data_IF_312658023294
#
_entry.id   IF_312658023294
#
_cell.length_a   1.000
_cell.length_b   1.000
_cell.length_c   1.000
_cell.angle_alpha   90.00
_cell.angle_beta   90.00
_cell.angle_gamma   90.00
#
_symmetry.space_group_name_H-M   'P 1'
#
loop_
_entity.id
_entity.type
_entity.pdbx_description
1 polymer ?
#
# COMPACT_ATOMS: atom_id res chain seq x y z
N UNK A 1 9.83 24.75 4.04
CA UNK A 1 10.90 24.23 3.18
C UNK A 1 10.63 25.22 1.78
N UNK A 2 10.09 25.09 0.90
CA UNK A 2 9.56 25.86 -0.39
C UNK A 2 10.44 26.79 0.28
N UNK A 3 10.04 28.21 0.62
CA UNK A 3 10.46 29.11 0.83
C UNK A 3 12.24 29.10 1.19
N UNK A 4 13.01 28.32 1.39
CA UNK A 4 14.47 28.37 1.36
C UNK A 4 14.95 27.45 0.15
N UNK A 5 14.20 26.98 -0.61
CA UNK A 5 14.46 26.58 -1.76
C UNK A 5 14.30 27.65 -2.57
N UNK A 6 13.04 28.43 -2.56
CA UNK A 6 13.20 29.70 -3.18
C UNK A 6 14.00 30.89 -3.21
N UNK A 7 15.22 30.51 -2.19
CA UNK A 7 15.99 31.70 -1.78
C UNK A 7 15.66 32.90 -0.79
N UNK A 8 13.87 32.67 0.16
CA UNK A 8 13.52 33.74 0.26
C UNK A 8 13.90 33.47 1.87
N UNK A 9 13.64 32.72 2.38
CA UNK A 9 14.45 32.44 4.12
C UNK A 9 15.76 31.44 4.18
N UNK A 10 16.73 31.94 5.48
CA UNK A 10 17.32 31.39 5.77
C UNK A 10 16.89 29.76 6.44
N UNK A 11 18.41 28.69 5.82
CA UNK A 11 17.72 27.25 6.19
C UNK A 11 18.49 26.76 6.62
N UNK A 12 19.10 27.09 7.88
CA UNK A 12 20.47 26.37 8.31
C UNK A 12 19.75 25.05 8.76
N UNK A 13 20.90 24.00 8.69
CA UNK A 13 20.65 22.54 8.48
C UNK A 13 19.99 22.03 9.78
N UNK A 14 19.67 22.27 11.07
CA UNK A 14 19.33 22.27 12.46
C UNK A 14 17.48 22.84 12.09
N UNK A 15 17.50 23.71 11.56
CA UNK A 15 15.67 24.35 11.23
C UNK A 15 15.15 23.09 10.22
N UNK A 16 16.05 23.10 8.99
CA UNK A 16 15.63 22.22 7.55
C UNK A 16 15.07 20.93 8.57
N UNK A 17 16.16 20.46 9.52
CA UNK A 17 15.63 19.30 10.42
C UNK A 17 14.26 19.21 10.52
N UNK A 18 13.95 20.34 11.58
CA UNK A 18 12.73 20.42 12.39
C UNK A 18 11.97 20.57 11.65
N UNK A 19 11.70 20.98 9.82
CA UNK A 19 10.89 20.76 9.32
C UNK A 19 10.60 19.74 8.83
N UNK A 20 11.44 19.12 8.37
CA UNK A 20 11.40 17.40 8.26
C UNK A 20 10.59 16.50 8.66
N UNK A 21 11.17 16.76 10.53
CA UNK A 21 10.56 16.10 11.40
C UNK A 21 8.87 16.53 11.62
N UNK A 22 8.79 18.18 11.40
CA UNK A 22 7.23 18.33 11.44
C UNK A 22 6.31 17.48 10.15
N UNK A 23 6.78 17.75 8.99
CA UNK A 23 6.13 17.29 7.70
C UNK A 23 6.29 15.70 7.76
N UNK A 24 7.40 14.91 8.46
CA UNK A 24 7.23 13.47 8.57
C UNK A 24 6.28 13.42 9.69
N UNK A 25 5.77 14.18 10.80
CA UNK A 25 5.20 13.45 11.79
C UNK A 25 3.20 13.85 11.05
N UNK A 26 3.22 14.85 10.64
CA UNK A 26 1.77 15.11 9.86
C UNK A 26 1.92 14.11 8.75
N UNK A 27 2.38 13.23 8.60
CA UNK A 27 2.04 12.24 7.42
C UNK A 27 1.40 10.79 8.26
N UNK A 28 2.02 10.64 9.26
CA UNK A 28 1.72 9.48 10.37
C UNK A 28 0.26 10.37 11.13
N UNK A 29 -0.07 11.27 11.24
CA UNK A 29 -1.61 11.14 12.21
C UNK A 29 -2.49 11.16 10.55
N UNK A 30 -2.36 11.47 9.33
CA UNK A 30 -3.03 11.27 8.34
C UNK A 30 -3.60 10.12 8.08
N UNK A 31 -2.18 9.34 7.94
CA UNK A 31 -2.16 7.78 7.46
C UNK A 31 -2.75 6.92 8.90
N UNK A 32 -2.84 7.37 10.27
CA UNK A 32 -3.43 6.99 11.18
C UNK A 32 -4.87 6.90 11.20
N UNK A 33 -5.35 7.77 10.83
CA UNK A 33 -6.74 8.47 11.16
C UNK A 33 -7.31 7.59 9.81
N UNK A 34 -7.24 7.51 8.81
CA UNK A 34 -7.38 6.70 7.28
C UNK A 34 -7.70 5.33 7.75
N UNK A 35 -6.49 4.80 8.34
CA UNK A 35 -6.38 3.01 8.93
C UNK A 35 -7.23 2.96 9.58
N UNK A 36 -7.07 3.46 10.60
CA UNK A 36 -7.86 3.45 11.74
C UNK A 36 -10.06 3.35 11.20
N UNK A 37 -10.36 4.42 11.22
CA UNK A 37 -11.55 4.28 10.72
C UNK A 37 -11.89 3.43 8.94
N UNK A 38 -10.82 3.26 8.66
CA UNK A 38 -11.36 1.90 7.22
C UNK A 38 -11.25 0.75 7.67
N UNK A 39 -10.35 0.34 8.93
CA UNK A 39 -10.50 -1.38 9.69
C UNK A 39 -11.81 -1.19 10.48
N UNK A 40 -12.60 -0.08 10.70
CA UNK A 40 -13.41 -0.26 11.95
C UNK A 40 -15.04 -0.29 10.66
N UNK A 41 -15.05 0.38 9.77
CA UNK A 41 -16.12 0.34 8.80
C UNK A 41 -15.92 -1.02 7.96
N UNK A 42 -14.88 -1.73 7.48
CA UNK A 42 -14.84 -2.67 6.83
C UNK A 42 -14.56 -4.23 7.58
N UNK A 43 -14.88 -5.05 8.40
CA UNK A 43 -14.43 -5.80 9.19
C UNK A 43 -14.07 -6.73 8.47
N UNK A 44 -14.97 -7.20 7.39
CA UNK A 44 -14.45 -8.66 6.62
C UNK A 44 -13.33 -8.52 5.98
N UNK A 45 -13.41 -7.13 5.38
CA UNK A 45 -12.11 -7.00 3.83
C UNK A 45 -11.25 -5.85 4.12
N UNK A 46 -10.90 -5.80 5.56
CA UNK A 46 -9.27 -5.32 5.86
C UNK A 46 -8.30 -5.53 4.94
N UNK A 47 -7.93 -6.50 4.60
CA UNK A 47 -6.55 -6.76 3.61
C UNK A 47 -7.09 -5.50 2.20
N UNK A 48 -8.43 -5.55 1.75
CA UNK A 48 -8.90 -5.39 0.37
C UNK A 48 -8.53 -4.19 0.48
N UNK A 49 -9.08 -3.34 1.40
CA UNK A 49 -9.55 -2.02 1.95
C UNK A 49 -8.20 -1.12 2.08
N UNK A 50 -7.38 -1.92 2.89
CA UNK A 50 -5.90 -1.11 3.30
C UNK A 50 -5.35 -1.11 1.93
N UNK A 51 -5.06 -2.50 1.37
CA UNK A 51 -4.56 -2.58 0.07
C UNK A 51 -4.68 -1.45 -0.97
N UNK A 52 -6.27 -1.53 -1.24
CA UNK A 52 -6.40 0.22 -1.99
C UNK A 52 -6.34 1.33 -1.30
N UNK A 53 -6.34 1.93 -0.18
CA UNK A 53 -5.80 3.08 0.12
C UNK A 53 -4.19 2.98 0.61
N UNK A 54 -3.83 1.83 0.67
CA UNK A 54 -1.94 1.95 0.95
C UNK A 54 -1.98 2.15 -0.79
N UNK A 55 -2.40 1.49 -1.74
CA UNK A 55 -1.97 1.41 -2.62
C UNK A 55 -2.00 2.25 -3.73
N UNK A 56 -2.91 3.43 -3.27
CA UNK A 56 -2.86 4.76 -3.89
C UNK A 56 -1.62 5.56 -3.64
N UNK A 57 -1.36 5.42 -2.34
CA UNK A 57 0.43 6.33 -1.73
C UNK A 57 1.12 5.05 -2.87
N UNK A 58 1.12 4.21 -3.19
CA UNK A 58 2.35 3.92 -4.14
C UNK A 58 1.99 4.24 -5.31
N UNK A 59 0.65 4.18 -5.91
CA UNK A 59 0.56 4.95 -6.99
C UNK A 59 0.94 6.39 -7.32
N UNK A 60 0.97 7.18 -5.99
CA UNK A 60 1.33 8.57 -5.98
C UNK A 60 2.50 9.12 -6.85
N UNK A 61 3.45 8.43 -6.54
CA UNK A 61 4.84 9.01 -7.38
C UNK A 61 4.72 9.13 -8.78
N UNK A 62 4.15 8.32 -9.11
CA UNK A 62 4.09 8.38 -10.51
C UNK A 62 2.78 9.01 -11.51
N UNK A 63 2.15 9.26 -10.25
CA UNK A 63 0.75 10.33 -10.24
C UNK A 63 1.79 11.74 -10.39
N UNK A 64 2.58 12.43 -9.86
CA UNK A 64 2.82 13.40 -9.53
C UNK A 64 4.09 13.91 -10.49
N UNK A 65 5.29 12.30 -10.54
CA UNK A 65 6.05 12.30 -12.02
C UNK A 65 5.35 12.60 -13.04
N UNK A 66 4.43 12.12 -13.59
CA UNK A 66 3.29 12.89 -14.95
C UNK A 66 2.84 13.75 -15.03
N UNK A 67 2.79 14.78 -13.94
CA UNK A 67 2.00 16.04 -13.33
C UNK A 67 3.34 17.23 -13.17
N UNK A 68 4.43 16.40 -13.13
CA UNK A 68 5.56 17.36 -13.11
C UNK A 68 6.34 17.82 -14.65
N UNK A 69 5.98 16.20 -15.29
CA UNK A 69 6.24 16.19 -17.07
C UNK A 69 5.58 17.38 -17.91
N UNK A 70 4.75 17.11 -17.51
CA UNK A 70 3.16 17.55 -18.44
C UNK A 70 3.11 19.11 -18.18
N UNK A 71 3.33 19.41 -17.13
CA UNK A 71 2.87 20.75 -16.44
C UNK A 71 4.42 21.95 -16.83
N UNK A 72 5.55 20.78 -17.10
CA UNK A 72 6.93 21.88 -17.01
C UNK A 72 7.13 22.70 -16.09
N UNK A 73 7.11 21.58 -14.73
CA UNK A 73 6.97 22.33 -13.71
C UNK A 73 8.59 22.36 -13.36
N UNK A 74 9.21 23.59 -13.09
CA UNK A 74 10.20 23.78 -11.87
C UNK A 74 10.52 23.12 -10.83
N UNK A 75 11.17 22.32 -9.88
CA UNK A 75 12.20 21.64 -8.74
C UNK A 75 11.19 23.02 -7.87
N UNK A 76 11.57 24.01 -7.60
CA UNK A 76 10.80 25.29 -6.56
C UNK A 76 9.40 24.86 -6.79
N UNK A 77 8.89 25.23 -8.12
CA UNK A 77 7.19 25.32 -8.16
C UNK A 77 7.03 23.84 -7.69
N UNK A 78 7.61 23.05 -7.85
CA UNK A 78 6.83 21.73 -7.43
C UNK A 78 6.76 21.25 -6.08
N UNK A 79 7.92 21.66 -5.24
CA UNK A 79 8.45 21.87 -3.73
C UNK A 79 7.14 22.27 -3.79
N UNK A 80 6.26 23.87 -4.01
CA UNK A 80 5.63 24.35 -3.25
C UNK A 80 3.89 23.91 -4.08
N UNK A 81 4.03 23.25 -4.78
CA UNK A 81 3.06 22.37 -5.32
C UNK A 81 2.33 21.36 -4.36
N UNK A 82 3.64 20.68 -4.14
CA UNK A 82 3.76 19.70 -2.45
C UNK A 82 3.19 20.13 -0.92
N UNK A 83 3.53 21.74 -0.96
CA UNK A 83 3.23 22.10 -0.09
C UNK A 83 1.55 22.74 0.63
N UNK A 84 0.81 22.48 -1.26
CA UNK A 84 -0.02 23.14 -1.14
C UNK A 84 -1.37 22.17 -1.36
N UNK A 85 -0.81 21.21 -2.16
CA UNK A 85 -1.88 20.60 -2.92
C UNK A 85 -2.34 19.78 -1.94
N UNK A 86 -1.73 18.90 -1.20
CA UNK A 86 -1.86 17.43 -0.48
C UNK A 86 -2.97 18.06 0.97
N UNK A 87 -2.49 19.42 1.07
CA UNK A 87 -3.10 20.17 2.35
C UNK A 87 -4.63 20.49 1.74
N UNK A 88 -4.58 21.00 0.74
CA UNK A 88 -5.89 21.81 0.03
C UNK A 88 -6.89 20.54 -0.40
N UNK A 89 -6.40 19.40 -0.59
CA UNK A 89 -7.49 17.71 -0.99
C UNK A 89 -7.75 17.30 -0.06
N UNK A 90 -6.66 17.15 1.19
CA UNK A 90 -7.10 17.09 2.54
C UNK A 90 -8.01 17.46 3.12
N UNK A 91 -8.18 18.72 3.25
CA UNK A 91 -9.22 19.66 3.91
C UNK A 91 -10.68 19.56 3.18
N UNK A 92 -10.45 19.53 2.15
CA UNK A 92 -11.47 19.05 1.16
C UNK A 92 -12.39 17.75 1.17
N UNK A 93 -11.74 17.18 1.28
CA UNK A 93 -12.02 15.84 1.55
C UNK A 93 -12.12 14.76 2.89
N UNK A 94 -11.68 15.61 4.13
CA UNK A 94 -11.75 15.16 5.20
C UNK A 94 -13.56 15.00 5.87
N UNK A 95 -14.49 15.42 5.29
CA UNK A 95 -15.93 15.52 5.18
C UNK A 95 -16.40 14.03 5.07
N UNK A 96 -15.65 13.24 3.91
CA UNK A 96 -15.99 11.98 3.88
C UNK A 96 -15.06 10.77 4.62
N UNK A 97 -14.55 11.43 5.70
CA UNK A 97 -14.15 10.47 6.56
C UNK A 97 -14.89 10.51 8.21
N UNK A 98 -15.83 9.38 8.04
CA UNK A 98 -16.74 9.24 9.17
C UNK A 98 -16.80 7.73 9.83
N UNK A 99 -16.77 7.26 11.09
CA UNK A 99 -16.82 5.83 11.59
C UNK A 99 -18.27 5.34 11.74
N UNK A 100 -19.02 4.89 11.21
CA UNK A 100 -19.96 4.46 10.94
C UNK A 100 -20.34 3.53 12.11
N UNK A 101 -21.59 3.44 12.90
CA UNK A 101 -21.74 2.46 13.90
C UNK A 101 -22.14 1.18 13.08
N UNK A 102 -21.89 0.01 13.35
CA UNK A 102 -21.58 -2.07 12.73
C UNK A 102 -23.51 -1.93 12.70
N UNK A 103 -24.35 -1.68 12.32
CA UNK A 103 -25.60 -2.21 12.01
C UNK A 103 -25.66 -2.39 10.43
N UNK A 104 -25.31 -1.54 9.97
CA UNK A 104 -25.85 -1.63 8.54
C UNK A 104 -24.93 -1.65 7.43
N UNK A 105 -24.98 -3.17 6.82
CA UNK A 105 -24.44 -3.64 6.21
C UNK A 105 -23.49 -2.79 4.86
N UNK A 106 -22.25 -2.69 5.11
CA UNK A 106 -21.56 -1.81 3.84
C UNK A 106 -21.83 -2.15 2.77
N UNK A 107 -22.02 -1.85 1.84
CA UNK A 107 -22.29 -2.02 0.46
C UNK A 107 -21.33 -2.66 -0.32
N UNK A 108 -21.04 -3.97 -0.36
CA UNK A 108 -19.89 -4.33 -0.87
C UNK A 108 -19.83 -4.24 -2.58
N UNK A 109 -20.90 -3.68 -3.19
CA UNK A 109 -20.82 -2.75 -4.57
C UNK A 109 -20.28 -1.55 -4.47
N UNK A 110 -19.66 -1.16 -3.73
CA UNK A 110 -18.92 0.65 -3.17
C UNK A 110 -17.69 0.15 -3.55
N UNK A 111 -17.25 -1.29 -2.33
CA UNK A 111 -15.69 -1.40 -2.64
C UNK A 111 -15.42 -2.35 -3.41
N UNK A 112 -16.24 -2.76 -4.26
CA UNK A 112 -15.64 -3.47 -5.52
C UNK A 112 -15.38 -2.54 -6.84
N UNK A 113 -16.46 -1.01 -6.36
CA UNK A 113 -16.62 -0.53 -7.35
C UNK A 113 -15.03 0.72 -7.42
N UNK A 114 -14.50 0.94 -6.00
CA UNK A 114 -13.18 1.12 -5.45
C UNK A 114 -11.98 0.67 -5.79
N UNK A 115 -12.61 -0.78 -5.95
CA UNK A 115 -11.34 -1.89 -6.45
C UNK A 115 -11.24 -1.86 -7.95
N UNK A 116 -12.15 -1.92 -8.81
CA UNK A 116 -11.97 -1.79 -10.06
C UNK A 116 -11.36 -0.11 -10.41
N UNK A 117 -11.71 1.08 -9.86
CA UNK A 117 -11.23 2.34 -10.01
C UNK A 117 -9.49 2.05 -10.05
N UNK A 118 -9.43 1.71 -8.89
CA UNK A 118 -7.84 1.45 -8.51
C UNK A 118 -6.84 0.70 -9.82
N UNK A 119 -7.65 -0.50 -10.06
CA UNK A 119 -6.67 -1.14 -10.90
C UNK A 119 -6.89 -0.82 -12.17
N UNK A 120 -8.05 0.11 -12.60
CA UNK A 120 -7.99 0.69 -13.94
C UNK A 120 -7.20 2.02 -13.73
N UNK A 121 -6.82 2.91 -12.77
CA UNK A 121 -5.70 4.13 -12.74
C UNK A 121 -4.11 3.17 -13.07
N UNK A 122 -4.13 2.26 -12.01
CA UNK A 122 -2.73 1.25 -12.31
C UNK A 122 -2.28 0.75 -13.59
N UNK A 123 -3.10 0.32 -14.21
CA UNK A 123 -3.12 -0.16 -15.83
C UNK A 123 -3.11 0.71 -16.81
N UNK A 124 -3.62 1.80 -16.32
CA UNK A 124 -3.44 3.13 -17.56
C UNK A 124 -2.10 3.84 -17.31
N UNK A 125 -1.86 3.87 -15.97
CA UNK A 125 -0.57 4.72 -15.69
C UNK A 125 1.02 3.56 -16.15
N UNK A 126 0.51 2.49 -16.26
CA UNK A 126 1.40 1.17 -16.46
C UNK A 126 1.29 1.41 -18.13
N UNK A 127 0.35 1.47 -18.80
CA UNK A 127 0.24 1.75 -20.13
C UNK A 127 1.09 3.01 -20.77
N UNK A 128 0.67 3.82 -19.84
CA UNK A 128 1.49 5.41 -20.48
C UNK A 128 2.74 5.61 -19.86
N UNK A 129 3.37 4.83 -18.56
CA UNK A 129 4.76 4.23 -18.60
C UNK A 129 5.55 3.85 -19.77
N UNK A 130 5.27 2.87 -19.63
CA UNK A 130 5.48 2.00 -21.30
C UNK A 130 5.88 2.73 -22.67
N UNK A 131 4.46 3.34 -23.00
CA UNK A 131 4.58 4.09 -23.92
C UNK A 131 5.87 5.25 -23.92
N UNK A 132 5.70 6.10 -23.18
CA UNK A 132 6.79 7.10 -22.85
C UNK A 132 8.03 6.64 -23.17
N UNK A 133 8.32 5.18 -22.63
CA UNK A 133 10.07 4.45 -22.65
C UNK A 133 10.10 4.55 -24.35
N UNK A 134 8.82 3.65 -24.99
CA UNK A 134 9.22 3.45 -26.82
C UNK A 134 9.22 4.34 -27.45
N UNK A 135 7.88 5.39 -27.20
CA UNK A 135 7.55 6.58 -27.80
C UNK A 135 8.05 7.48 -27.45
N UNK A 136 8.64 8.91 -28.27
CA UNK A 136 8.61 10.38 -27.88
C UNK A 136 7.05 10.91 -27.58
N UNK A 137 6.62 10.92 -26.86
CA UNK A 137 4.89 11.21 -27.00
C UNK A 137 5.21 12.72 -27.01
N UNK A 138 4.20 13.26 -28.19
CA UNK A 138 3.68 14.58 -28.28
C UNK A 138 3.09 15.36 -26.96
N UNK A 139 3.64 17.10 -26.78
CA UNK A 139 2.89 17.26 -25.60
C UNK A 139 1.72 17.38 -25.61
N UNK A 140 0.96 17.60 -26.70
CA UNK A 140 -0.65 17.32 -26.28
C UNK A 140 -1.31 16.10 -26.29
N UNK A 141 -0.31 15.44 -26.76
CA UNK A 141 -0.71 13.96 -26.29
C UNK A 141 -0.54 13.68 -24.90
N UNK A 142 0.20 14.08 -24.38
CA UNK A 142 0.49 14.14 -22.78
C UNK A 142 -0.15 14.73 -21.93
N UNK A 143 -0.80 15.79 -22.30
CA UNK A 143 -2.25 16.68 -21.87
C UNK A 143 -2.90 15.66 -21.80
N UNK A 144 -3.42 15.30 -22.94
CA UNK A 144 -4.63 14.61 -23.27
C UNK A 144 -4.59 13.25 -22.09
N UNK A 145 -3.48 12.86 -22.51
CA UNK A 145 -3.43 11.38 -21.42
C UNK A 145 -3.50 12.27 -19.62
N UNK A 146 -3.06 13.15 -19.19
CA UNK A 146 -2.98 13.68 -18.07
C UNK A 146 -4.29 14.07 -17.37
N UNK A 147 -5.25 14.54 -18.56
CA UNK A 147 -6.51 15.03 -18.19
C UNK A 147 -7.33 13.69 -17.83
N UNK A 148 -7.48 12.86 -18.79
CA UNK A 148 -8.00 11.63 -18.24
C UNK A 148 -7.72 11.10 -17.22
N UNK A 149 -5.88 10.78 -16.63
CA UNK A 149 -5.56 10.34 -15.58
C UNK A 149 -6.34 10.97 -14.36
N UNK A 150 -6.52 12.48 -14.68
CA UNK A 150 -7.04 13.61 -13.44
C UNK A 150 -8.57 13.36 -13.49
N UNK A 151 -9.27 12.73 -14.17
CA UNK A 151 -10.45 12.02 -13.99
C UNK A 151 -10.84 10.61 -13.48
N UNK A 152 -9.76 9.72 -14.01
CA UNK A 152 -9.57 8.55 -13.25
C UNK A 152 -9.36 8.84 -11.65
N UNK A 153 -8.21 9.44 -11.34
CA UNK A 153 -8.29 10.01 -9.50
C UNK A 153 -9.03 10.23 -9.48
N UNK A 154 -9.79 11.10 -9.81
CA UNK A 154 -11.29 11.70 -9.01
C UNK A 154 -12.57 11.19 -8.91
N UNK A 155 -12.61 10.11 -9.72
CA UNK A 155 -13.81 9.10 -10.20
C UNK A 155 -13.90 8.57 -8.67
N UNK A 156 -13.38 7.78 -7.83
CA UNK A 156 -13.92 7.72 -6.05
C UNK A 156 -14.01 8.82 -5.20
N UNK A 157 -14.64 10.00 -5.90
CA UNK A 157 -15.27 10.87 -5.24
C UNK A 157 -16.56 10.82 -5.27
N UNK A 158 -17.11 10.30 -6.82
CA UNK A 158 -18.21 9.87 -7.57
C UNK A 158 -18.72 9.00 -6.38
N UNK A 159 -18.27 7.71 -6.54
CA UNK A 159 -18.49 6.45 -6.09
C UNK A 159 -18.88 7.05 -4.36
N UNK A 160 -18.15 7.83 -3.64
CA UNK A 160 -18.44 8.50 -2.32
C UNK A 160 -19.78 8.78 -1.85
N UNK A 161 -20.38 9.73 -3.07
CA UNK A 161 -21.02 10.73 -2.99
C UNK A 161 -22.87 9.87 -2.90
N UNK A 162 -22.62 9.38 -4.21
CA UNK A 162 -23.53 8.31 -4.91
C UNK A 162 -23.79 7.37 -3.27
N UNK A 163 -22.60 6.82 -2.48
CA UNK A 163 -22.98 5.89 -1.22
C UNK A 163 -23.68 6.67 0.06
N UNK A 164 -23.59 7.82 0.22
CA UNK A 164 -24.14 8.80 1.30
C UNK A 164 -25.32 9.25 0.72
N UNK A 165 -25.99 8.98 -0.67
CA UNK A 165 -27.45 9.61 -1.41
C UNK A 165 -28.76 8.33 -0.21
N UNK A 166 -29.46 9.02 0.64
CA UNK A 166 -30.44 7.93 1.90
C UNK A 166 -31.12 6.60 0.60
N UNK A 167 -30.95 5.67 0.80
CA UNK A 167 -31.72 4.79 0.53
C UNK A 167 -32.50 4.52 -0.30
N UNK A 168 -33.55 5.55 -0.03
CA UNK A 168 -35.14 6.14 -0.40
C UNK A 168 -34.48 6.66 -2.03
N UNK A 169 -33.55 7.77 -2.11
CA UNK A 169 -32.91 7.90 -3.74
C UNK A 169 -32.35 7.04 -4.43
N UNK A 170 -31.51 5.76 -3.77
CA UNK A 170 -30.79 5.08 -4.53
C UNK A 170 -31.79 3.89 -5.16
N UNK A 171 -33.10 3.54 -4.25
CA UNK A 171 -34.12 2.88 -4.89
C UNK A 171 -34.47 3.12 -6.10
N UNK A 172 -35.00 4.28 -6.02
CA UNK A 172 -35.66 5.62 -7.64
C UNK A 172 -34.47 5.20 -8.59
N UNK A 173 -33.21 5.82 -8.04
CA UNK A 173 -31.82 5.38 -9.64
C UNK A 173 -32.14 4.24 -10.35
N UNK A 174 -31.98 3.67 -9.02
CA UNK A 174 -31.87 1.58 -9.48
C UNK A 174 -33.49 1.04 -10.04
N UNK A 175 -34.46 1.83 -9.64
CA UNK A 175 -35.45 1.70 -10.47
C UNK A 175 -35.86 2.11 -11.76
N UNK A 176 -34.67 3.40 -12.12
CA UNK A 176 -34.91 3.99 -13.33
C UNK A 176 -34.29 3.36 -14.16
N UNK A 177 -33.11 2.65 -13.81
CA UNK A 177 -31.78 2.25 -14.79
C UNK A 177 -32.85 0.19 -14.68
N UNK A 178 -33.14 0.13 -13.84
CA UNK A 178 -34.27 -0.91 -14.29
C UNK A 178 -35.14 -1.22 -15.04
N UNK A 179 -35.78 -0.03 -15.23
CA UNK A 179 -36.87 0.17 -15.80
C UNK A 179 -36.43 0.42 -16.97
N UNK A 180 -35.38 1.07 -17.78
CA UNK A 180 -34.59 0.82 -19.27
C UNK A 180 -34.26 -0.23 -19.14
N UNK A 181 -33.61 -1.10 -18.17
CA UNK A 181 -33.20 -2.68 -18.47
C UNK A 181 -34.75 -3.63 -18.63
N UNK A 182 -35.35 -3.38 -18.29
CA UNK A 182 -36.55 -4.22 -18.48
C UNK A 182 -37.92 -3.70 -19.74
N UNK A 183 -37.83 -2.56 -19.93
CA UNK A 183 -37.99 -2.42 -21.46
C UNK A 183 -37.34 -2.98 -22.18
N UNK A 184 -36.01 -3.14 -21.94
CA UNK A 184 -35.39 -4.41 -23.03
C UNK A 184 -35.20 -5.68 -22.52
N UNK A 185 -35.85 -6.07 -22.06
CA UNK A 185 -35.90 -7.57 -21.67
C UNK A 185 -37.65 -8.17 -21.53
N UNK A 186 -38.61 -7.51 -21.77
CA UNK A 186 -39.83 -7.59 -21.60
C UNK A 186 -40.43 -8.14 -23.23
N UNK A 187 -39.42 -8.61 -24.06
CA UNK A 187 -39.85 -9.11 -25.64
C UNK A 187 -39.61 -10.74 -25.40
N UNK A 188 -38.79 -11.04 -24.21
CA UNK A 188 -38.57 -12.30 -23.92
C UNK A 188 -39.11 -12.79 -22.55
N UNK A 189 -40.19 -13.60 -22.38
CA UNK A 189 -40.63 -14.31 -21.99
C UNK A 189 -40.83 -14.38 -20.23
N UNK A 190 -41.98 -15.34 -20.33
CA UNK A 190 -42.58 -14.72 -18.85
C UNK A 190 -42.95 -16.27 -18.13
N UNK A 191 -44.39 -16.41 -17.16
CA UNK A 191 -44.49 -17.43 -16.54
C UNK A 191 -43.98 -17.80 -14.83
N UNK A 192 -44.38 -17.76 -14.10
CA UNK A 192 -44.75 -18.67 -13.04
C UNK A 192 -44.02 -18.63 -11.82
N UNK A 193 -44.53 -18.18 -10.36
CA UNK A 193 -44.97 -19.03 -9.30
C UNK A 193 -43.85 -18.60 -8.10
N UNK A 194 -45.39 -18.58 -7.08
CA UNK A 194 -45.14 -18.45 -5.58
C UNK A 194 -44.54 -19.62 -4.88
N UNK A 195 -43.73 -18.80 -3.74
CA UNK A 195 -43.66 -20.48 -2.73
C UNK A 195 -43.12 -19.80 -1.11
N UNK A 196 -43.91 -20.23 0.14
CA UNK A 196 -43.52 -19.59 1.41
C UNK A 196 -42.60 -20.63 2.02
N UNK A 197 -42.26 -19.63 3.36
CA UNK A 197 -41.80 -19.83 4.40
C UNK A 197 -40.47 -20.78 4.52
N UNK A 198 -39.73 -20.78 5.62
CA UNK A 198 -39.94 -20.98 6.61
C UNK A 198 -38.76 -20.80 7.99
N UNK A 199 -38.96 -19.95 8.93
CA UNK A 199 -37.71 -19.50 10.13
C UNK A 199 -37.11 -21.13 10.45
N UNK A 200 -35.90 -20.98 10.71
CA UNK A 200 -34.98 -22.24 11.94
C UNK A 200 -34.14 -21.07 12.90
N UNK A 201 -34.22 -21.66 13.84
CA UNK A 201 -33.36 -20.80 15.35
C UNK A 201 -32.09 -21.50 14.95
N UNK A 202 -30.84 -20.31 15.74
CA UNK A 202 -29.77 -21.54 15.68
C UNK A 202 -28.71 -20.49 16.67
N UNK A 203 -28.73 -20.97 18.36
CA UNK A 203 -27.97 -20.72 19.38
C UNK A 203 -26.83 -19.38 19.33
N UNK A 204 -27.14 -18.57 20.01
CA UNK A 204 -25.91 -17.94 20.28
C UNK A 204 -24.60 -18.60 21.11
N UNK A 205 -23.87 -18.91 19.78
CA UNK A 205 -22.35 -19.34 20.38
C UNK A 205 -21.74 -17.69 20.85
N UNK A 206 -21.35 -17.68 22.22
CA UNK A 206 -20.91 -16.51 22.67
C UNK A 206 -19.55 -16.07 22.05
N UNK A 207 -19.58 -15.58 21.38
CA UNK A 207 -18.30 -15.00 20.36
C UNK A 207 -17.55 -13.83 21.31
N UNK A 208 -18.00 -13.44 22.53
CA UNK A 208 -17.32 -12.50 23.26
C UNK A 208 -15.70 -13.04 24.03
N UNK A 209 -15.57 -14.25 23.99
CA UNK A 209 -14.51 -14.75 24.25
C UNK A 209 -12.97 -14.79 23.70
N UNK A 210 -13.08 -13.03 22.75
CA UNK A 210 -11.38 -13.13 21.95
C UNK A 210 -11.33 -11.87 22.18
N UNK A 211 -12.02 -10.80 22.77
CA UNK A 211 -11.11 -9.17 22.37
C UNK A 211 -10.12 -8.82 23.75
N UNK A 212 -9.15 -9.74 23.57
CA UNK A 212 -8.36 -9.30 24.24
C UNK A 212 -7.80 -7.74 23.38
N UNK A 213 -8.15 -6.89 24.16
CA UNK A 213 -8.20 -5.33 24.07
C UNK A 213 -6.75 -4.75 24.31
N UNK A 214 -5.51 -5.33 23.95
CA UNK A 214 -4.59 -5.30 24.29
C UNK A 214 -4.12 -3.10 24.32
N UNK A 215 -3.19 -2.79 25.39
CA UNK A 215 -3.03 -1.63 25.01
C UNK A 215 -1.30 -1.68 24.39
N UNK A 216 -0.65 -0.66 23.78
CA UNK A 216 0.27 -0.65 23.31
C UNK A 216 1.42 -1.33 24.08
N UNK A 217 1.72 -0.69 25.61
CA UNK A 217 2.58 -1.42 26.29
C UNK A 217 2.11 -3.28 26.74
N UNK A 218 0.90 -3.31 26.56
CA UNK A 218 0.87 -4.83 26.77
C UNK A 218 1.26 -5.38 25.68
N UNK A 219 1.49 -4.74 24.34
CA UNK A 219 0.81 -5.60 23.03
C UNK A 219 2.88 -5.47 22.95
N UNK A 220 3.82 -4.63 23.01
CA UNK A 220 5.08 -4.74 23.03
C UNK A 220 5.57 -5.76 24.45
N UNK A 221 4.91 -6.37 24.98
CA UNK A 221 5.29 -7.81 26.16
C UNK A 221 5.27 -8.55 25.73
N UNK A 222 3.95 -8.76 24.16
CA UNK A 222 3.48 -10.18 23.52
C UNK A 222 4.78 -10.27 22.54
N UNK A 223 5.20 -11.76 22.83
CA UNK A 223 6.21 -12.26 21.40
C UNK A 223 5.94 -11.76 20.39
N UNK A 224 4.68 -11.94 20.10
CA UNK A 224 4.24 -11.92 18.56
C UNK A 224 4.36 -10.25 18.14
N UNK A 225 4.33 -9.57 19.11
CA UNK A 225 4.78 -7.97 18.38
C UNK A 225 6.46 -8.04 17.89
N UNK A 226 7.27 -8.57 18.65
CA UNK A 226 8.61 -8.58 18.41
C UNK A 226 9.08 -9.62 17.25
N UNK A 227 8.14 -10.56 16.72
CA UNK A 227 8.31 -11.36 15.87
C UNK A 227 7.51 -10.49 14.70
N UNK A 228 6.82 -9.77 14.59
CA UNK A 228 6.09 -9.13 13.71
C UNK A 228 6.77 -7.86 13.26
N UNK A 229 7.36 -7.33 14.20
CA UNK A 229 8.30 -6.00 13.96
C UNK A 229 9.64 -6.19 13.51
N UNK A 230 10.14 -7.79 13.82
CA UNK A 230 11.47 -8.09 13.47
C UNK A 230 11.33 -8.46 12.06
N UNK A 231 9.77 -9.00 11.49
CA UNK A 231 9.67 -9.65 10.22
C UNK A 231 9.95 -8.32 9.30
N UNK A 232 9.20 -7.12 9.73
CA UNK A 232 8.68 -5.85 9.46
C UNK A 232 9.78 -5.04 9.03
N UNK A 233 10.75 -5.33 10.03
CA UNK A 233 12.21 -4.92 10.37
C UNK A 233 12.96 -4.72 8.60
N UNK A 234 13.08 -6.14 8.49
CA UNK A 234 13.61 -7.14 7.50
C UNK A 234 13.28 -6.80 6.25
N UNK A 235 11.77 -6.92 6.14
CA UNK A 235 10.84 -6.49 4.87
C UNK A 235 10.65 -5.22 4.30
N UNK A 236 10.38 -4.41 5.12
CA UNK A 236 9.76 -2.48 4.97
C UNK A 236 11.09 -2.21 5.08
N UNK A 237 12.39 -2.11 5.78
CA UNK A 237 13.75 -1.79 5.61
C UNK A 237 14.32 -2.11 4.57
N UNK A 238 14.64 -3.50 4.44
CA UNK A 238 15.55 -3.78 2.77
C UNK A 238 14.97 -3.39 1.39
N UNK A 239 13.53 -2.86 1.26
CA UNK A 239 12.52 -2.80 0.71
C UNK A 239 12.67 -0.79 0.34
N UNK A 240 12.54 -0.37 1.43
CA UNK A 240 13.10 1.44 1.86
C UNK A 240 14.07 1.36 1.17
N UNK A 241 15.73 0.60 1.74
CA UNK A 241 16.74 0.70 1.19
C UNK A 241 17.44 0.74 0.20
N UNK A 242 16.67 -0.22 -0.88
CA UNK A 242 16.35 -0.39 -2.25
C UNK A 242 15.97 0.86 -3.00
N UNK A 243 15.18 1.48 -2.38
CA UNK A 243 14.47 2.73 -3.12
C UNK A 243 14.87 3.75 -2.84
N UNK A 244 15.73 4.12 -1.63
CA UNK A 244 16.72 5.10 -1.26
C UNK A 244 17.80 5.68 -2.07
N UNK A 245 18.34 4.29 -2.89
CA UNK A 245 19.57 3.75 -3.23
C UNK A 245 19.25 3.78 -4.80
N UNK A 246 17.99 3.57 -5.37
CA UNK A 246 18.01 3.07 -6.73
C UNK A 246 18.85 3.82 -7.63
N UNK A 247 19.05 5.05 -7.64
CA UNK A 247 19.69 6.09 -8.57
C UNK A 247 20.77 6.19 -8.45
N UNK A 248 21.63 5.54 -7.56
CA UNK A 248 23.18 5.36 -7.37
C UNK A 248 23.47 4.30 -7.56
N UNK A 249 22.41 2.87 -7.20
CA UNK A 249 22.65 1.47 -7.76
C UNK A 249 22.48 2.07 -9.47
N UNK A 250 21.61 2.49 -9.98
CA UNK A 250 21.46 2.31 -11.93
C UNK A 250 22.84 3.41 -12.02
N UNK A 251 23.65 4.44 -11.43
CA UNK A 251 24.46 4.97 -12.26
C UNK A 251 26.12 4.27 -11.95
N UNK A 252 26.03 3.40 -11.10
CA UNK A 252 27.43 2.30 -10.82
C UNK A 252 27.21 1.46 -11.55
N UNK A 253 26.30 0.86 -12.58
CA UNK A 253 25.76 -0.08 -13.03
C UNK A 253 25.66 0.10 -14.66
N UNK A 254 25.67 1.67 -14.90
CA UNK A 254 25.52 2.21 -16.20
C UNK A 254 24.57 2.97 -17.16
N UNK A 255 23.35 2.49 -16.01
CA UNK A 255 22.23 3.08 -16.41
C UNK A 255 21.51 4.67 -16.39
N UNK A 256 20.65 4.93 -16.94
CA UNK A 256 21.25 6.26 -17.86
C UNK A 256 19.95 6.71 -16.90
N UNK A 257 20.11 8.11 -16.58
CA UNK A 257 19.08 8.97 -16.38
C UNK A 257 17.62 8.79 -16.24
N UNK A 258 17.38 8.75 -17.80
CA UNK A 258 16.17 8.15 -17.94
C UNK A 258 15.73 6.35 -17.48
N UNK A 259 16.43 5.90 -17.31
CA UNK A 259 16.27 4.56 -17.18
C UNK A 259 15.97 4.19 -15.97
N UNK A 260 16.68 4.98 -14.98
CA UNK A 260 16.73 4.92 -13.40
C UNK A 260 15.07 5.88 -13.25
N UNK A 261 15.24 6.84 -13.90
CA UNK A 261 13.97 7.77 -13.20
C UNK A 261 12.02 6.70 -14.08
N UNK A 262 12.75 5.36 -15.07
CA UNK A 262 11.68 4.94 -15.28
C UNK A 262 11.43 3.39 -14.53
N UNK A 263 12.71 3.01 -13.95
CA UNK A 263 12.63 2.53 -12.57
C UNK A 263 11.95 2.76 -11.50
N UNK A 264 12.15 3.58 -10.82
CA UNK A 264 11.20 4.26 -10.02
C UNK A 264 9.69 4.36 -9.74
N UNK A 265 9.48 5.11 -11.90
CA UNK A 265 8.23 4.89 -11.84
C UNK A 265 7.46 3.57 -11.66
N UNK A 266 8.13 2.36 -12.46
CA UNK A 266 7.76 1.52 -12.35
C UNK A 266 7.70 0.13 -10.88
N UNK A 267 9.06 0.59 -9.96
CA UNK A 267 8.42 0.42 -8.85
C UNK A 267 7.19 0.62 -8.04
N UNK A 268 6.86 2.13 -8.43
CA UNK A 268 5.48 2.48 -7.62
C UNK A 268 4.36 1.77 -7.90
N UNK A 269 4.04 1.12 -9.62
CA UNK A 269 3.27 0.34 -10.03
C UNK A 269 3.38 -1.17 -9.53
N UNK A 270 4.50 -1.65 -8.81
CA UNK A 270 4.08 -2.64 -8.73
C UNK A 270 4.10 -3.04 -7.26
N UNK A 271 4.82 -2.08 -6.71
CA UNK A 271 4.03 -1.34 -4.85
C UNK A 271 2.60 -1.28 -5.09
N UNK A 272 2.00 -0.97 -5.89
CA UNK A 272 0.25 -0.57 -5.50
C UNK A 272 -0.11 -2.19 -5.96
N UNK A 273 0.50 -3.30 -7.25
CA UNK A 273 -0.01 -4.36 -7.30
C UNK A 273 0.47 -5.03 -5.87
N UNK A 274 1.48 -4.99 -5.38
CA UNK A 274 1.87 -6.09 -3.87
C UNK A 274 0.62 -5.45 -2.70
N UNK A 275 0.89 -4.11 -2.88
CA UNK A 275 -0.36 -3.55 -1.88
C UNK A 275 -1.29 -4.33 -2.00
N UNK A 276 -2.31 -4.04 -3.21
CA UNK A 276 -3.68 -4.82 -3.23
C UNK A 276 -3.82 -6.01 -3.56
N UNK A 277 -2.87 -6.47 -4.39
CA UNK A 277 -2.60 -7.99 -4.81
C UNK A 277 -2.60 -8.29 -3.42
N UNK A 278 -2.18 -8.19 -2.25
CA UNK A 278 -1.81 -8.95 -1.17
C UNK A 278 -3.15 -8.43 -0.32
N UNK A 279 -2.97 -8.00 -0.52
CA UNK A 279 -4.85 -7.24 0.34
C UNK A 279 -6.13 -7.80 0.10
N UNK A 280 -5.99 -7.94 -0.91
CA UNK A 280 -7.44 -8.97 -1.69
C UNK A 280 -7.12 -10.43 -1.46
N UNK A 281 -5.66 -10.96 -1.83
CA UNK A 281 -5.23 -12.56 -1.76
C UNK A 281 -5.57 -12.92 -0.39
N UNK A 282 -4.82 -12.25 0.53
CA UNK A 282 -5.38 -12.60 2.16
C UNK A 282 -6.04 -12.66 2.65
N UNK A 283 -7.37 -11.77 2.45
CA UNK A 283 -8.63 -11.77 2.48
C UNK A 283 -9.44 -13.11 1.92
N UNK A 284 -8.91 -13.52 0.83
CA UNK A 284 -9.57 -14.71 -0.38
C UNK A 284 -9.25 -16.07 0.73
N UNK A 285 -7.84 -15.99 1.00
CA UNK A 285 -7.87 -17.26 1.88
C UNK A 285 -7.82 -17.41 2.87
N UNK A 286 -7.93 -16.14 3.81
CA UNK A 286 -8.65 -16.08 4.73
C UNK A 286 -10.27 -16.63 4.72
N UNK A 287 -11.09 -15.76 4.22
CA UNK A 287 -12.07 -16.14 4.14
C UNK A 287 -12.52 -18.10 3.79
N UNK A 288 -11.62 -18.13 2.55
CA UNK A 288 -12.10 -19.50 2.34
C UNK A 288 -11.76 -21.01 3.02
N UNK A 289 -10.42 -20.65 3.83
CA UNK A 289 -9.20 -21.77 4.14
C UNK A 289 -9.07 -21.47 5.56
N UNK A 290 -9.65 -19.98 5.89
CA UNK A 290 -8.80 -19.59 7.21
C UNK A 290 -7.11 -19.67 7.59
N UNK A 291 -6.46 -19.51 6.59
CA UNK A 291 -5.02 -19.02 6.49
C UNK A 291 -4.81 -17.92 6.83
N UNK A 292 -3.76 -17.49 8.15
CA UNK A 292 -3.60 -17.02 8.55
C UNK A 292 -2.51 -15.55 8.00
N UNK A 293 -2.72 -14.21 7.78
CA UNK A 293 -2.09 -13.38 7.15
C UNK A 293 -0.42 -13.47 7.18
N UNK A 294 0.11 -14.09 8.23
CA UNK A 294 1.48 -14.06 8.37
C UNK A 294 2.37 -14.88 7.76
N UNK A 295 1.40 -16.33 6.90
CA UNK A 295 1.75 -16.72 6.29
C UNK A 295 2.13 -15.65 4.66
N UNK A 296 1.73 -15.54 4.17
CA UNK A 296 1.75 -14.36 2.89
C UNK A 296 3.03 -13.20 3.08
N UNK A 297 3.63 -12.98 4.37
CA UNK A 297 4.24 -11.72 4.87
C UNK A 297 5.46 -13.32 4.70
N UNK A 298 5.72 -14.27 5.07
CA UNK A 298 6.77 -15.19 5.00
C UNK A 298 7.19 -15.43 4.05
N UNK A 299 6.07 -15.76 3.09
CA UNK A 299 6.40 -16.07 1.67
C UNK A 299 6.40 -14.85 0.67
N UNK A 300 6.07 -13.93 1.24
CA UNK A 300 6.19 -12.50 0.42
C UNK A 300 8.03 -12.14 0.38
N UNK A 301 8.52 -12.63 1.27
CA UNK A 301 10.18 -12.43 2.19
C UNK A 301 11.13 -13.34 1.66
N UNK A 302 10.29 -14.84 1.16
CA UNK A 302 11.30 -14.96 0.34
C UNK A 302 11.28 -14.78 -0.87
N UNK A 303 10.29 -14.70 -1.41
CA UNK A 303 10.47 -14.37 -2.66
C UNK A 303 11.18 -12.96 -3.44
N UNK A 304 11.14 -11.73 -1.96
CA UNK A 304 11.79 -10.54 -1.71
C UNK A 304 13.05 -11.15 -1.80
N UNK A 305 14.10 -12.34 -1.11
CA UNK A 305 15.15 -12.42 -1.18
C UNK A 305 15.80 -12.90 -2.59
N UNK A 306 14.91 -13.58 -3.38
CA UNK A 306 15.53 -13.62 -4.45
C UNK A 306 15.23 -12.68 -5.49
N UNK A 307 14.69 -11.54 -5.03
CA UNK A 307 14.55 -9.99 -6.24
C UNK A 307 16.12 -9.21 -5.25
N UNK A 308 16.33 -9.04 -4.53
CA UNK A 308 17.46 -8.78 -3.86
C UNK A 308 19.15 -10.12 -4.58
N UNK A 309 18.71 -11.11 -4.32
CA UNK A 309 20.01 -11.89 -5.03
C UNK A 309 19.77 -11.42 -6.68
N UNK A 310 19.23 -11.75 -6.90
CA UNK A 310 19.16 -11.07 -8.73
C UNK A 310 19.90 -9.35 -8.80
N UNK A 311 19.25 -8.52 -8.22
CA UNK A 311 20.35 -7.66 -8.01
C UNK A 311 21.40 -7.88 -7.62
N UNK A 312 21.72 -8.34 -6.84
CA UNK A 312 23.62 -8.91 -6.33
C UNK A 312 24.27 -9.44 -7.48
N UNK A 313 23.61 -10.07 -8.50
CA UNK A 313 24.18 -10.66 -9.61
C UNK A 313 25.04 -9.75 -10.52
N UNK A 314 24.43 -8.56 -10.50
CA UNK A 314 25.15 -7.74 -11.62
C UNK A 314 24.51 -7.68 -12.93
N UNK A 315 23.89 -8.82 -13.08
CA UNK A 315 23.68 -8.88 -14.68
C UNK A 315 22.92 -7.70 -15.74
N UNK A 316 23.02 -7.42 -16.75
CA UNK A 316 22.16 -7.03 -17.74
C UNK A 316 20.53 -7.68 -17.11
N UNK A 317 19.96 -6.21 -17.32
CA UNK A 317 18.66 -6.40 -16.61
C UNK A 317 17.97 -6.80 -15.43
N UNK A 318 18.84 -7.47 -14.48
CA UNK A 318 19.00 -7.54 -12.98
C UNK A 318 18.37 -6.60 -12.38
N UNK A 319 18.15 -5.26 -12.35
CA UNK A 319 18.51 -4.32 -11.74
C UNK A 319 16.78 -4.25 -12.34
N UNK A 320 16.04 -4.34 -13.25
CA UNK A 320 14.56 -4.12 -13.57
C UNK A 320 13.99 -5.24 -13.03
N UNK A 321 13.97 -6.36 -13.14
CA UNK A 321 13.45 -7.47 -12.99
C UNK A 321 13.85 -8.25 -11.26
N UNK A 322 14.92 -7.38 -10.68
CA UNK A 322 15.16 -7.10 -8.91
C UNK A 322 13.89 -5.83 -8.41
N UNK A 323 14.48 -4.88 -9.19
CA UNK A 323 13.22 -3.92 -8.55
C UNK A 323 11.48 -4.25 -8.95
N UNK A 324 11.34 -4.87 -9.92
CA UNK A 324 10.00 -5.40 -9.89
C UNK A 324 9.84 -6.19 -8.70
N UNK A 325 10.30 -7.55 -8.07
CA UNK A 325 10.32 -8.55 -7.38
C UNK A 325 10.10 -7.61 -5.83
N UNK A 326 11.23 -6.88 -5.60
CA UNK A 326 11.19 -6.32 -4.44
C UNK A 326 10.36 -5.30 -4.52
N UNK A 327 9.99 -4.55 -5.43
CA UNK A 327 8.78 -3.81 -5.35
C UNK A 327 7.40 -4.16 -5.17
N UNK A 328 7.79 -5.17 -5.78
CA UNK A 328 6.25 -6.06 -5.24
C UNK A 328 5.89 -6.39 -3.65
N UNK A 329 6.67 -6.84 -3.46
CA UNK A 329 7.14 -7.59 -1.89
C UNK A 329 6.80 -6.66 -1.00
N UNK A 330 7.58 -5.43 -0.97
CA UNK A 330 7.74 -4.28 -0.24
C UNK A 330 6.28 -3.60 0.10
N UNK A 331 5.38 -3.85 -1.24
CA UNK A 331 3.96 -4.12 -1.50
C UNK A 331 3.40 -4.62 -0.47
N UNK A 332 3.33 -5.41 -0.74
CA UNK A 332 2.84 -6.47 -0.06
C UNK A 332 3.04 -6.61 1.85
N UNK A 333 4.26 -5.83 2.27
CA UNK A 333 4.17 -5.86 3.67
C UNK A 333 3.44 -4.66 4.17
N UNK A 334 3.14 -3.15 3.45
CA UNK A 334 2.79 -2.33 3.76
C UNK A 334 1.39 -2.55 3.77
N UNK A 335 0.44 -3.80 3.18
CA UNK A 335 -1.09 -3.92 3.16
C UNK A 335 -1.48 -5.18 3.97
N UNK A 336 -0.39 -6.22 4.56
CA UNK A 336 -0.54 -7.04 4.91
C UNK A 336 -0.03 -6.65 6.56
N UNK A 337 0.70 -6.02 7.10
CA UNK A 337 0.86 -4.89 8.32
C UNK A 337 0.04 -4.54 9.47
N UNK A 338 -1.06 -3.22 8.71
CA UNK A 338 -1.72 -3.25 9.25
C UNK A 338 -2.92 -3.89 9.30
N UNK A 339 -3.52 -5.26 8.85
CA UNK A 339 -4.37 -6.59 8.95
C UNK A 339 -3.72 -7.32 10.06
N UNK A 340 -2.46 -7.42 9.46
CA UNK A 340 -2.20 -8.53 10.75
C UNK A 340 -2.44 -7.63 12.41
N UNK A 341 -1.61 -6.77 12.72
CA UNK A 341 -1.69 -6.03 13.67
C UNK A 341 -3.49 -5.30 14.40
N UNK A 342 -3.96 -5.56 13.18
CA UNK A 342 -5.70 -5.22 13.55
C UNK A 342 -6.33 -6.65 14.07
N UNK A 343 -5.76 -7.93 13.85
CA UNK A 343 -6.34 -9.07 13.73
C UNK A 343 -5.79 -9.89 15.22
N UNK A 344 -4.94 -9.40 15.25
CA UNK A 344 -3.76 -10.19 16.43
C UNK A 344 -3.84 -9.24 18.04
N UNK A 345 -3.92 -7.87 17.33
CA UNK A 345 -3.65 -6.63 19.00
C UNK A 345 -5.40 -6.66 19.35
N UNK A 346 -6.27 -6.54 18.10
CA UNK A 346 -7.66 -5.44 18.32
C UNK A 346 -7.40 -4.58 17.54
N UNK A 347 -8.57 -3.74 17.94
CA UNK A 347 -9.07 -2.46 17.35
C UNK A 347 -8.29 -1.09 18.42
N UNK A 348 -8.95 -0.73 19.35
CA UNK A 348 -8.97 -0.34 20.13
C UNK A 348 -8.02 0.51 20.51
N UNK A 349 -6.82 -0.07 20.56
CA UNK A 349 -5.20 0.94 20.23
C UNK A 349 -4.67 1.06 19.33
N UNK A 350 -5.55 0.04 18.33
CA UNK A 350 -4.85 -0.66 16.73
C UNK A 350 -3.92 1.02 16.85
N UNK A 351 -4.21 1.96 16.01
CA UNK A 351 -3.62 3.26 15.92
C UNK A 351 -2.19 3.22 16.06
N UNK A 352 -2.53 3.39 17.55
CA UNK A 352 -0.63 3.32 18.36
C UNK A 352 0.07 2.11 18.14
N UNK A 353 -0.71 0.70 18.40
CA UNK A 353 0.12 -0.42 17.74
C UNK A 353 0.69 -0.73 16.98
N UNK A 354 -0.20 -0.05 15.49
CA UNK A 354 0.15 -0.28 14.35
C UNK A 354 1.57 0.44 14.11
N UNK A 355 1.35 1.99 14.50
CA UNK A 355 3.04 2.95 13.84
C UNK A 355 3.85 2.36 15.14
N UNK A 356 3.76 1.93 16.08
CA UNK A 356 4.72 1.38 16.62
C UNK A 356 5.33 0.07 16.13
N UNK A 357 4.59 -1.01 15.37
CA UNK A 357 5.20 -1.57 14.58
C UNK A 357 6.05 -1.32 13.61
N UNK A 358 5.20 0.05 13.05
CA UNK A 358 6.12 0.96 11.41
C UNK A 358 7.45 1.42 12.23
N UNK A 359 7.63 1.65 13.31
CA UNK A 359 8.71 1.84 13.53
C UNK A 359 9.99 0.89 12.95
N UNK A 360 9.38 0.14 12.77
CA UNK A 360 10.39 -1.39 12.42
C UNK A 360 11.26 -0.78 10.92
N UNK A 361 10.63 -0.24 10.10
CA UNK A 361 10.55 0.25 8.83
C UNK A 361 12.05 1.13 8.95
N UNK A 362 11.56 2.59 9.61
CA UNK A 362 12.93 3.15 9.61
C UNK A 362 14.13 2.82 10.35
N UNK A 363 14.05 1.73 11.46
CA UNK A 363 14.87 1.19 12.00
C UNK A 363 15.53 0.43 10.95
N UNK A 364 14.89 -0.77 10.24
CA UNK A 364 15.43 -1.26 9.50
C UNK A 364 15.96 -0.82 8.40
N UNK A 365 15.93 0.19 7.88
CA UNK A 365 16.19 1.08 6.86
C UNK A 365 17.47 1.68 6.91
N UNK A 366 17.35 2.13 8.39
CA UNK A 366 18.68 3.42 8.59
C UNK A 366 19.77 1.89 8.48
N UNK A 367 19.91 0.69 9.35
CA UNK A 367 20.27 0.02 9.16
C UNK A 367 20.96 -0.79 7.61
N UNK A 368 20.33 -1.49 7.10
CA UNK A 368 20.33 -1.25 5.96
C UNK A 368 20.89 -0.49 5.06
N UNK A 369 20.51 0.36 4.62
CA UNK A 369 20.77 1.83 3.82
C UNK A 369 22.06 2.74 4.26
N UNK A 370 22.01 3.09 5.53
CA UNK A 370 23.19 3.87 5.81
C UNK A 370 24.50 2.98 6.40
N UNK A 371 24.32 1.79 6.94
CA UNK A 371 25.09 1.23 7.79
C UNK A 371 25.60 0.14 6.83
N UNK A 372 24.84 -0.45 5.76
CA UNK A 372 25.36 -1.61 4.84
C UNK A 372 25.63 -0.98 3.52
N UNK A 373 24.65 -0.45 3.04
CA UNK A 373 24.88 0.09 1.73
C UNK A 373 25.58 1.21 1.27
N UNK A 374 25.08 2.32 2.05
CA UNK A 374 26.08 3.60 1.85
C UNK A 374 27.82 3.32 3.02
N UNK A 375 27.81 2.47 3.87
CA UNK A 375 29.18 1.90 3.94
C UNK A 375 30.22 0.97 2.94
N UNK A 376 29.38 -0.13 2.51
CA UNK A 376 30.04 -0.61 1.49
C UNK A 376 30.47 -0.23 0.39
N UNK A 377 29.63 1.51 -0.30
CA UNK A 377 29.62 1.43 -1.36
C UNK A 377 31.17 2.56 -1.04
N UNK A 378 30.95 3.15 -0.16
CA UNK A 378 31.96 4.13 0.26
C UNK A 378 33.47 3.66 0.48
N UNK A 379 33.68 2.15 0.76
CA UNK A 379 34.87 1.20 1.23
C UNK A 379 35.24 0.57 -0.71
N UNK A 380 34.26 0.59 -1.82
CA UNK A 380 34.27 0.75 -3.06
C UNK A 380 34.75 1.51 -3.85
N UNK A 381 34.40 2.63 -3.17
CA UNK A 381 34.78 4.25 -3.75
C UNK A 381 36.26 4.43 -3.53
N UNK A 382 37.10 4.47 -4.88
CA UNK A 382 38.37 4.78 -5.47
C UNK A 382 38.55 6.42 -4.57
N UNK A 383 40.02 6.92 -4.16
CA UNK A 383 39.54 7.70 -3.22
C UNK A 383 39.64 9.04 -3.93
N UNK A 384 40.24 9.17 -5.21
CA UNK A 384 40.20 10.57 -5.95
C UNK A 384 38.67 10.24 -6.48
N UNK A 385 37.80 9.40 -6.62
CA UNK A 385 36.24 9.67 -7.53
C UNK A 385 35.31 9.52 -6.41
N UNK A 386 34.44 10.70 -7.07
CA UNK A 386 32.65 10.96 -6.52
C UNK A 386 32.15 9.54 -6.20
N UNK A 387 32.17 8.57 -7.07
CA UNK A 387 31.35 7.68 -7.48
C UNK A 387 31.81 6.22 -7.56
N UNK A 388 31.70 5.27 -6.96
CA UNK A 388 32.20 4.07 -6.99
C UNK A 388 31.12 3.18 -8.67
N UNK A 389 31.85 2.78 -9.35
CA UNK A 389 31.68 1.87 -10.90
C UNK A 389 31.87 0.68 -10.58
N UNK A 390 30.71 0.16 -11.57
CA UNK A 390 30.44 -1.57 -11.48
C UNK A 390 29.44 -2.24 -10.32
N UNK A 391 29.53 -3.60 -10.41
CA UNK A 391 28.77 -4.54 -10.01
C UNK A 391 29.34 -4.71 -8.28
N UNK A 392 30.68 -4.40 -8.02
CA UNK A 392 31.10 -4.99 -6.64
C UNK A 392 30.32 -3.63 -6.00
N UNK A 393 30.36 -2.48 -5.75
CA UNK A 393 29.75 -1.42 -5.07
C UNK A 393 28.49 -1.34 -4.37
N UNK A 394 27.62 -2.53 -5.12
CA UNK A 394 26.23 -3.16 -4.29
C UNK A 394 26.07 -4.80 -4.40
N UNK A 395 26.93 -5.71 -4.88
CA UNK A 395 26.55 -7.51 -4.74
C UNK A 395 26.70 -7.59 -3.65
N UNK A 396 27.82 -7.15 -2.59
CA UNK A 396 27.92 -7.46 -0.88
C UNK A 396 26.50 -7.29 -0.26
N UNK A 397 25.81 -5.32 -0.80
CA UNK A 397 24.99 -4.91 0.31
C UNK A 397 23.88 -6.00 -0.37
N UNK A 398 23.36 -5.99 -0.97
CA UNK A 398 22.45 -7.05 -1.99
C UNK A 398 22.17 -8.29 -1.09
N UNK A 399 23.23 -8.95 -1.51
CA UNK A 399 23.63 -10.21 -1.09
C UNK A 399 22.72 -10.16 0.48
N UNK A 400 23.64 -9.63 1.48
CA UNK A 400 23.37 -9.29 2.62
C UNK A 400 21.83 -8.81 3.10
N UNK A 401 21.26 -8.16 2.05
CA UNK A 401 19.78 -7.76 2.42
C UNK A 401 19.11 -9.35 1.75
N UNK A 402 19.56 -9.63 0.84
CA UNK A 402 19.16 -11.34 0.76
C UNK A 402 19.05 -12.53 1.79
N UNK A 403 19.78 -11.99 2.65
CA UNK A 403 20.37 -13.26 3.80
C UNK A 403 18.58 -12.61 5.20
N UNK A 404 19.09 -11.03 5.30
CA UNK A 404 18.16 -10.99 6.22
C UNK A 404 16.70 -11.17 5.71
N UNK A 405 16.26 -11.16 4.32
CA UNK A 405 15.11 -11.03 4.18
C UNK A 405 14.50 -12.61 4.73
N UNK A 406 15.50 -14.09 4.15
CA UNK A 406 15.58 -15.06 4.62
C UNK A 406 15.39 -15.56 5.99
N UNK A 407 16.09 -14.32 6.98
CA UNK A 407 15.69 -14.52 7.94
C UNK A 407 14.50 -13.85 8.84
N UNK A 408 14.05 -12.74 8.18
CA UNK A 408 12.57 -12.11 7.97
C UNK A 408 11.74 -13.11 8.27
N UNK A 409 11.52 -13.98 6.56
CA UNK A 409 10.85 -14.73 6.39
C UNK A 409 10.45 -15.81 7.46
N UNK A 410 12.11 -16.43 8.03
CA UNK A 410 11.80 -17.91 8.86
C UNK A 410 10.99 -17.12 9.83
N UNK A 411 11.15 -15.82 10.89
CA UNK A 411 10.67 -15.14 11.91
C UNK A 411 8.86 -15.23 11.24
N UNK A 412 9.25 -14.32 10.45
CA UNK A 412 7.21 -14.59 9.83
C UNK A 412 6.49 -16.04 9.93
N UNK A 413 7.38 -17.26 9.70
CA UNK A 413 7.20 -18.13 9.53
C UNK A 413 6.47 -18.99 10.96
N UNK A 414 7.16 -18.24 12.06
CA UNK A 414 7.04 -18.75 13.65
C UNK A 414 6.43 -17.90 14.00
N UNK A 415 6.00 -16.33 13.56
CA UNK A 415 4.52 -16.12 13.52
C UNK A 415 3.67 -16.78 12.98
N UNK A 416 3.31 -17.28 11.77
CA UNK A 416 2.38 -17.51 11.61
C UNK A 416 2.08 -19.30 12.09
N UNK A 417 2.89 -20.04 12.27
CA UNK A 417 2.55 -21.28 13.05
C UNK A 417 2.36 -20.82 14.60
N UNK A 418 2.97 -19.67 15.42
CA UNK A 418 2.38 -19.43 16.37
C UNK A 418 0.85 -19.12 16.36
N UNK A 419 0.52 -17.92 16.08
CA UNK A 419 -0.97 -18.14 15.82
C UNK A 419 -1.94 -18.48 14.47
N UNK A 420 -1.40 -19.40 13.92
CA UNK A 420 -2.61 -20.64 13.37
C UNK A 420 -3.84 -20.90 14.14
N UNK A 421 -3.89 -21.00 15.47
CA UNK A 421 -5.03 -21.52 16.03
C UNK A 421 -5.40 -20.38 16.61
N UNK A 422 -5.05 -19.46 16.67
CA UNK A 422 -6.12 -17.91 16.85
C UNK A 422 -6.91 -17.90 15.55
N UNK A 423 -6.31 -17.41 14.24
CA UNK A 423 -6.82 -17.43 13.44
C UNK A 423 -7.66 -18.53 12.73
N UNK A 424 -7.46 -19.82 13.62
CA UNK A 424 -8.55 -20.94 12.98
C UNK A 424 -10.11 -20.41 13.56
N UNK A 425 -9.41 -20.35 14.96
CA UNK A 425 -10.69 -20.68 16.00
C UNK A 425 -11.43 -19.37 16.36
N UNK A 426 -10.29 -18.10 15.96
CA UNK A 426 -11.57 -16.91 16.48
C UNK A 426 -11.79 -15.94 14.89
N UNK A 427 -10.75 -15.66 14.46
CA UNK A 427 -10.74 -14.76 13.00
C UNK A 427 -11.75 -15.61 11.91
N UNK A 428 -11.73 -17.04 11.60
CA UNK A 428 -12.37 -17.49 11.12
C UNK A 428 -14.25 -17.37 11.29
N UNK A 429 -14.05 -17.83 12.52
CA UNK A 429 -15.34 -18.05 12.94
C UNK A 429 -15.87 -16.95 12.80
N UNK A 430 -15.02 -16.03 13.58
CA UNK A 430 -16.09 -14.58 13.36
C UNK A 430 -16.30 -14.16 11.89
N UNK A 431 -15.87 -14.25 11.12
CA UNK A 431 -15.86 -14.51 9.38
C UNK A 431 -17.04 -15.17 8.71
N UNK A 432 -17.29 -16.10 9.56
CA UNK A 432 -17.90 -17.28 8.94
C UNK A 432 -19.99 -16.72 9.62
N UNK A 433 -19.51 -16.09 10.51
CA UNK A 433 -21.02 -15.54 11.71
C UNK A 433 -21.30 -14.37 10.99
N UNK A 434 -20.45 -13.53 10.05
CA UNK A 434 -20.87 -11.99 9.55
C UNK A 434 -21.51 -12.50 8.08
N UNK A 435 -21.22 -14.16 7.38
CA UNK A 435 -21.61 -14.59 6.35
C UNK A 435 -22.83 -15.13 6.38
N UNK A 436 -23.27 -15.51 7.51
CA UNK A 436 -24.42 -16.42 7.84
C UNK A 436 -25.56 -15.26 8.27
N UNK A 437 -25.35 -14.51 8.47
CA UNK A 437 -26.45 -13.17 8.84
C UNK A 437 -26.54 -12.41 7.55
#
# INVERSE_FOLDING_TARGET
>A
MWLAVAGIAPAPLPLMCVYMLLAAQAQTFFNTADVVSAVENFPDRRGTLIGIMKGFLGLSGAILVQLYRTLHIDPTRFILMLAILPTAITLLLMYFVDVHNTHERYNKKFLDAFSLIAVTVATYLMIIIICDQVFTIRSAVQSVCFVILLLLVLSPVAVALKAQKPESMQHEESTSEQRIGLLREEVAEGSDSAGSSTALGGSNLDLSAGKENLNVLQAMGKLNFWLLFLAMACGMGSGLATVNNISQIGGSLGYTSKETSTLVSLWSIWNFSGRFGAGFISDHFLRQRGVGRPFFIGATLLIMSVGHVIISSGLAASLYIGSVLVGLCYGCQWALMPSITSEIFGLNHFGTIFNMVAVASPVGSYILSVRVVGYIYDMESPPDEHACQGKHCFALSFFIMACVCLFGSAVAFVLFIRTRKFYRQVVYARLKSFLEK
#
